data_IF_773293519953
#
_entry.id   IF_773293519953
#
_cell.length_a   1.000
_cell.length_b   1.000
_cell.length_c   1.000
_cell.angle_alpha   90.00
_cell.angle_beta   90.00
_cell.angle_gamma   90.00
#
_symmetry.space_group_name_H-M   'P 1'
#
loop_
_entity.id
_entity.type
_entity.pdbx_description
1 polymer ?
#
# COMPACT_ATOMS: atom_id res chain seq x y z
N UNK A 1 16.89 -44.26 -6.30
CA UNK A 1 15.33 -44.24 -7.09
C UNK A 1 14.76 -43.20 -7.16
N UNK A 2 14.01 -42.60 -8.50
CA UNK A 2 13.41 -41.72 -8.14
C UNK A 2 11.90 -41.33 -8.22
N UNK A 3 10.69 -41.34 -7.19
CA UNK A 3 9.70 -41.68 -7.74
C UNK A 3 8.82 -40.95 -8.37
N UNK A 4 8.17 -41.14 -9.44
CA UNK A 4 7.35 -39.80 -10.58
C UNK A 4 5.95 -39.79 -9.92
N UNK A 5 5.61 -38.89 -8.90
CA UNK A 5 4.25 -38.42 -9.12
C UNK A 5 3.16 -38.15 -9.95
N UNK A 6 2.41 -38.60 -10.29
CA UNK A 6 1.47 -38.12 -11.69
C UNK A 6 -0.21 -37.77 -10.54
N UNK A 7 -0.25 -35.92 -10.90
CA UNK A 7 -1.34 -35.45 -9.97
C UNK A 7 -2.61 -35.77 -11.02
N UNK A 8 -3.71 -36.47 -11.11
CA UNK A 8 -5.12 -36.12 -12.07
C UNK A 8 -6.22 -34.95 -11.62
N UNK A 9 -5.89 -34.82 -10.63
CA UNK A 9 -7.29 -33.94 -10.26
C UNK A 9 -6.79 -32.89 -9.17
N UNK A 10 -6.56 -31.79 -9.99
CA UNK A 10 -6.01 -30.34 -9.42
C UNK A 10 -7.81 -29.41 -9.31
N UNK A 11 -8.08 -29.48 -8.05
CA UNK A 11 -8.95 -28.31 -8.16
C UNK A 11 -8.24 -27.14 -7.31
N UNK A 12 -8.70 -25.65 -8.17
CA UNK A 12 -8.97 -24.55 -7.38
C UNK A 12 -9.80 -24.39 -6.03
N UNK A 13 -9.30 -23.97 -4.73
CA UNK A 13 -10.33 -23.67 -4.19
C UNK A 13 -10.37 -22.55 -4.05
N UNK A 14 -9.86 -21.75 -4.46
CA UNK A 14 -9.74 -19.99 -3.69
C UNK A 14 -9.23 -18.89 -4.86
N UNK A 15 -9.53 -17.89 -5.17
CA UNK A 15 -8.50 -16.68 -5.46
C UNK A 15 -7.81 -15.47 -4.90
N UNK A 16 -6.79 -16.27 -4.29
CA UNK A 16 -6.02 -14.92 -3.29
C UNK A 16 -5.65 -13.90 -4.08
N UNK A 17 -6.10 -12.45 -4.19
CA UNK A 17 -5.77 -11.31 -4.82
C UNK A 17 -5.30 -10.38 -3.68
N UNK A 18 -3.74 -10.76 -3.50
CA UNK A 18 -3.05 -9.54 -2.31
C UNK A 18 -2.81 -8.77 -2.73
N UNK A 19 -3.06 -7.76 -4.06
CA UNK A 19 -3.22 -6.63 -4.63
C UNK A 19 -4.36 -5.83 -4.92
N UNK A 20 -5.47 -6.62 -4.60
CA UNK A 20 -7.07 -6.29 -4.75
C UNK A 20 -7.15 -5.15 -3.86
N UNK A 21 -6.15 -4.54 -3.22
CA UNK A 21 -6.90 -3.32 -1.92
C UNK A 21 -5.18 -2.65 -1.68
N UNK A 22 -5.45 -1.45 -1.64
CA UNK A 22 -4.34 -0.09 -1.70
C UNK A 22 -3.88 -0.65 -0.12
N UNK A 23 -2.45 -0.08 -0.05
CA UNK A 23 -1.99 -0.38 1.08
C UNK A 23 -1.22 1.48 1.83
N UNK A 24 -1.63 1.42 2.90
CA UNK A 24 -0.52 2.62 3.20
C UNK A 24 0.46 2.15 3.67
N UNK A 25 1.35 3.02 2.67
CA UNK A 25 2.85 3.10 2.85
C UNK A 25 3.55 3.34 4.02
N UNK A 26 2.60 3.41 5.09
CA UNK A 26 3.20 3.66 6.17
C UNK A 26 3.04 2.40 7.26
N UNK A 27 2.10 1.83 7.28
CA UNK A 27 1.33 0.96 8.49
C UNK A 27 1.17 -0.40 7.57
N UNK A 28 1.29 -0.58 6.46
CA UNK A 28 1.06 -1.59 5.54
C UNK A 28 -0.28 -2.38 5.90
N UNK A 29 -1.43 -1.85 6.40
CA UNK A 29 -2.42 -2.00 6.23
C UNK A 29 -3.07 -1.83 4.88
N UNK A 30 -4.55 -2.24 4.92
CA UNK A 30 -5.86 -1.85 3.64
C UNK A 30 -5.83 -0.55 4.29
N UNK A 31 -6.11 0.33 3.12
CA UNK A 31 -7.04 1.88 3.35
C UNK A 31 -8.63 1.43 2.80
N UNK A 32 -9.19 1.26 3.82
CA UNK A 32 -10.73 1.18 2.98
C UNK A 32 -11.19 1.72 2.32
N UNK A 33 -12.28 1.79 1.47
CA UNK A 33 -12.58 2.36 0.25
C UNK A 33 -13.33 3.85 1.00
N UNK A 34 -14.04 3.46 2.17
CA UNK A 34 -14.90 4.65 2.93
C UNK A 34 -13.56 5.55 3.41
N UNK A 35 -12.12 5.33 3.73
CA UNK A 35 -11.20 6.16 3.80
C UNK A 35 -9.97 6.90 2.46
N UNK A 36 -10.77 6.79 1.47
CA UNK A 36 -9.89 6.60 0.40
C UNK A 36 -9.97 8.15 -0.35
N UNK A 37 -10.99 8.82 0.10
CA UNK A 37 -11.09 10.49 -0.05
C UNK A 37 -10.61 11.80 1.02
N UNK A 38 -10.07 10.57 1.94
CA UNK A 38 -9.37 11.55 2.90
C UNK A 38 -7.47 10.90 3.28
N UNK A 39 -7.22 9.92 2.15
CA UNK A 39 -6.06 9.42 2.54
C UNK A 39 -5.38 10.56 1.22
N UNK A 40 -4.06 10.45 1.71
CA UNK A 40 -2.51 11.46 1.28
C UNK A 40 -1.88 10.57 0.17
N UNK A 41 -1.53 10.88 -0.66
CA UNK A 41 -0.91 10.81 -1.62
C UNK A 41 0.57 11.91 -1.72
N UNK A 42 1.84 11.01 -1.83
CA UNK A 42 2.80 11.43 -2.26
C UNK A 42 3.09 11.74 -3.79
N UNK A 43 3.16 13.25 -4.07
CA UNK A 43 3.33 13.84 -5.40
C UNK A 43 4.52 12.88 -6.26
N UNK A 44 5.28 12.47 -5.13
CA UNK A 44 6.88 11.99 -6.45
C UNK A 44 6.17 10.62 -6.75
N UNK A 45 6.00 9.92 -5.89
CA UNK A 45 5.66 8.09 -6.97
C UNK A 45 4.28 7.39 -6.59
N UNK A 46 3.70 8.78 -5.74
CA UNK A 46 2.12 8.85 -5.77
C UNK A 46 1.26 7.70 -4.83
N UNK A 47 2.71 6.89 -3.84
CA UNK A 47 1.96 6.27 -2.43
C UNK A 47 0.89 6.44 -1.77
N UNK A 48 0.57 5.64 -1.47
CA UNK A 48 -0.88 6.72 -0.65
C UNK A 48 -0.52 5.80 0.58
N UNK A 49 -1.20 6.76 1.67
CA UNK A 49 -1.52 6.51 3.17
C UNK A 49 -2.57 7.09 3.97
N UNK A 50 -2.96 6.62 5.02
CA UNK A 50 -4.10 6.98 6.08
C UNK A 50 -3.22 8.66 6.02
N UNK A 51 -3.97 9.97 6.04
CA UNK A 51 -3.93 10.70 6.54
C UNK A 51 -2.82 11.16 7.76
N UNK A 52 -3.42 10.52 8.58
CA UNK A 52 -3.24 10.83 10.15
C UNK A 52 -1.63 10.29 9.93
N UNK A 53 -0.96 8.23 9.42
CA UNK A 53 0.09 8.44 9.13
C UNK A 53 1.54 9.34 8.82
N UNK A 54 0.60 9.54 7.80
CA UNK A 54 1.51 9.99 6.41
C UNK A 54 2.14 11.43 6.91
N UNK A 55 1.30 12.37 7.59
CA UNK A 55 1.25 13.55 8.41
C UNK A 55 2.35 13.13 9.22
N UNK A 56 1.95 12.49 10.27
CA UNK A 56 3.10 12.18 11.37
C UNK A 56 4.20 11.91 11.29
N UNK A 57 5.10 10.84 10.24
CA UNK A 57 5.68 10.74 9.34
C UNK A 57 6.62 11.57 8.75
N UNK A 58 5.87 12.74 8.37
CA UNK A 58 5.95 13.65 7.85
C UNK A 58 7.18 14.86 8.89
N UNK A 59 6.07 15.06 9.70
CA UNK A 59 6.52 15.96 10.77
C UNK A 59 7.80 15.49 11.70
N UNK A 60 7.85 14.40 11.35
CA UNK A 60 9.33 13.43 11.97
C UNK A 60 10.47 13.03 11.34
N UNK A 61 10.04 13.33 9.75
CA UNK A 61 11.59 12.56 8.85
C UNK A 61 11.32 13.76 7.77
N UNK A 62 10.67 14.31 7.57
CA UNK A 62 10.88 15.03 5.94
C UNK A 62 10.86 14.89 5.04
N UNK A 63 10.59 13.22 4.72
CA UNK A 63 10.78 12.43 3.47
C UNK A 63 9.70 11.53 3.67
N UNK A 64 9.33 10.87 2.39
CA UNK A 64 8.21 9.94 1.96
C UNK A 64 8.78 8.56 2.53
N UNK A 65 8.23 7.52 3.51
CA UNK A 65 8.39 6.53 3.86
C UNK A 65 8.79 5.44 2.65
N UNK A 66 8.23 5.92 1.63
CA UNK A 66 8.36 4.92 0.19
C UNK A 66 9.46 5.12 -0.61
N UNK A 67 9.28 6.96 -1.08
CA UNK A 67 10.43 7.06 -2.38
C UNK A 67 11.54 7.62 -1.79
N UNK A 68 11.36 8.32 -0.25
CA UNK A 68 12.87 8.65 0.25
C UNK A 68 12.94 10.33 -0.18
N UNK A 69 12.63 11.17 -0.91
CA UNK A 69 12.28 12.39 -1.81
C UNK A 69 11.95 12.92 -0.24
N UNK A 70 12.42 14.57 -0.21
CA UNK A 70 11.42 15.05 0.45
C UNK A 70 10.27 15.78 0.58
N UNK A 71 9.35 15.51 1.71
CA UNK A 71 8.05 15.70 1.48
C UNK A 71 7.78 16.67 2.84
N UNK A 72 6.50 17.52 2.57
CA UNK A 72 6.39 18.62 3.36
C UNK A 72 5.06 18.40 3.45
N UNK A 73 4.43 18.91 4.38
CA UNK A 73 2.80 18.41 4.65
C UNK A 73 1.91 19.09 3.38
N UNK A 74 2.45 20.88 3.15
CA UNK A 74 2.11 21.89 1.87
C UNK A 74 2.01 21.07 0.61
N UNK A 75 2.59 20.18 -0.12
CA UNK A 75 3.28 19.13 -0.92
C UNK A 75 2.00 18.04 -0.75
N UNK A 76 1.23 17.59 0.18
CA UNK A 76 0.30 16.11 0.01
C UNK A 76 -0.43 16.56 -1.26
N UNK A 77 -1.52 15.64 -1.94
CA UNK A 77 -2.29 15.78 -2.33
C UNK A 77 -3.16 14.94 -2.34
N UNK A 78 -4.55 15.12 -2.49
CA UNK A 78 -5.50 14.01 -1.54
C UNK A 78 -5.26 12.75 -2.98
N UNK A 79 -5.79 11.43 -2.71
CA UNK A 79 -5.61 10.58 -3.06
C UNK A 79 -6.74 10.20 -4.53
N UNK A 80 -7.83 10.91 -3.95
CA UNK A 80 -9.31 10.97 -4.87
C UNK A 80 -9.63 12.23 -5.31
#
# INVERSE_FOLDING_TARGET
MKTIINITSIKKVANWDWSAYIKCIVCNLPIKKEHLSNALKCPHCNGIAHSDHLIEWIKMKGTCPYCRKRLGRSKLLNAI
#
